data_IF_943245323486
#
_entry.id   IF_943245323486
#
_cell.length_a   1.000
_cell.length_b   1.000
_cell.length_c   1.000
_cell.angle_alpha   90.00
_cell.angle_beta   90.00
_cell.angle_gamma   90.00
#
_symmetry.space_group_name_H-M   'P 1'
#
loop_
_entity.id
_entity.type
_entity.pdbx_description
1 polymer ?
#
# COMPACT_ATOMS: atom_id res chain seq x y z
N UNK A 1 -2.40 -3.28 -24.75
CA UNK A 1 -1.79 -3.79 -23.59
C UNK A 1 -3.05 -5.23 -23.24
N UNK A 2 -2.51 -6.38 -23.51
CA UNK A 2 -3.36 -7.05 -22.61
C UNK A 2 -3.01 -7.17 -21.01
N UNK A 3 -4.31 -6.79 -19.91
CA UNK A 3 -4.16 -6.99 -18.57
C UNK A 3 -4.19 -8.29 -18.41
N UNK A 4 -3.09 -8.69 -17.91
CA UNK A 4 -2.62 -10.17 -17.73
C UNK A 4 -3.37 -10.65 -15.70
N UNK A 5 -3.88 -9.55 -15.41
CA UNK A 5 -4.69 -9.66 -14.39
C UNK A 5 -6.16 -10.11 -14.56
N UNK A 6 -6.95 -10.84 -14.07
CA UNK A 6 -8.35 -10.50 -13.83
C UNK A 6 -8.74 -9.21 -13.06
N UNK A 7 -10.03 -9.36 -12.97
CA UNK A 7 -10.72 -8.02 -11.94
C UNK A 7 -9.94 -8.68 -10.62
N UNK A 8 -10.57 -9.82 -9.69
CA UNK A 8 -10.48 -10.26 -9.06
C UNK A 8 -8.50 -10.23 -8.26
N UNK A 9 -7.70 -10.84 -8.86
CA UNK A 9 -6.59 -10.69 -8.46
C UNK A 9 -6.06 -9.19 -8.46
N UNK A 10 -7.00 -8.22 -9.47
CA UNK A 10 -6.49 -6.48 -9.25
C UNK A 10 -6.95 -6.26 -7.65
N UNK A 11 -8.02 -6.50 -7.31
CA UNK A 11 -8.71 -6.45 -5.98
C UNK A 11 -7.59 -6.65 -5.32
N UNK A 12 -6.91 -7.96 -5.06
CA UNK A 12 -6.24 -8.58 -4.18
C UNK A 12 -5.00 -7.50 -3.97
N UNK A 13 -4.45 -7.21 -5.40
CA UNK A 13 -3.17 -6.27 -5.34
C UNK A 13 -3.66 -4.87 -4.22
N UNK A 14 -4.64 -4.24 -4.75
CA UNK A 14 -5.00 -2.59 -4.21
C UNK A 14 -5.22 -3.25 -2.96
N UNK A 15 -5.67 -4.63 -2.21
CA UNK A 15 -6.18 -4.63 -0.87
C UNK A 15 -4.47 -5.04 -0.13
N UNK A 16 -3.73 -5.71 -0.79
CA UNK A 16 -2.57 -5.61 -0.19
C UNK A 16 -1.27 -4.95 -0.09
N UNK A 17 -2.02 -3.82 -1.02
CA UNK A 17 -1.06 -1.97 -0.57
C UNK A 17 -1.45 -1.56 0.49
N UNK A 18 -2.89 -2.01 0.26
CA UNK A 18 -3.60 -1.35 1.48
C UNK A 18 -3.28 -1.54 3.00
N UNK A 19 -3.23 -3.09 3.02
CA UNK A 19 -2.94 -3.36 4.28
C UNK A 19 -1.66 -3.51 4.82
N UNK A 20 -0.61 -3.54 3.18
CA UNK A 20 0.76 -3.04 4.19
C UNK A 20 0.94 -1.93 4.28
N UNK A 21 0.60 -0.62 3.75
CA UNK A 21 0.46 0.65 4.88
C UNK A 21 -0.09 0.50 5.66
N UNK A 22 -1.29 -0.01 6.35
CA UNK A 22 -2.33 -0.02 7.28
C UNK A 22 -0.49 -0.34 8.72
N UNK A 23 -0.20 -1.88 7.77
CA UNK A 23 0.87 -2.17 8.94
C UNK A 23 1.85 -1.33 9.36
N UNK A 24 2.50 -0.72 8.12
CA UNK A 24 3.53 0.65 8.86
C UNK A 24 2.76 1.27 9.31
N UNK A 25 1.73 1.81 9.41
CA UNK A 25 1.14 2.98 10.49
C UNK A 25 1.17 2.26 11.58
N UNK A 26 0.75 1.15 11.88
CA UNK A 26 0.99 0.49 12.92
C UNK A 26 2.21 0.38 13.85
N UNK A 27 2.98 0.19 12.70
CA UNK A 27 4.72 0.21 13.25
C UNK A 27 5.12 1.43 13.69
N UNK A 28 4.92 2.48 13.38
CA UNK A 28 5.03 4.11 13.34
C UNK A 28 4.28 4.10 14.70
N UNK A 29 3.05 4.15 15.03
CA UNK A 29 2.23 4.19 16.28
C UNK A 29 3.02 3.04 17.34
N UNK A 30 3.74 2.00 17.27
CA UNK A 30 4.59 1.15 18.00
C UNK A 30 5.80 1.78 18.55
N UNK A 31 6.71 2.66 17.25
CA UNK A 31 8.05 2.94 17.54
C UNK A 31 7.59 4.05 18.63
N UNK A 32 6.36 4.80 18.26
CA UNK A 32 6.12 6.20 19.19
C UNK A 32 5.92 6.23 20.72
N UNK A 33 5.52 4.69 21.01
CA UNK A 33 5.42 4.68 22.56
C UNK A 33 6.56 3.63 22.97
N UNK A 34 8.15 3.63 21.67
CA UNK A 34 9.09 3.04 22.56
C UNK A 34 9.27 1.72 22.32
N UNK A 35 8.10 0.80 21.53
CA UNK A 35 8.05 -0.44 21.66
C UNK A 35 9.39 -1.15 21.02
N UNK A 36 9.76 -2.37 22.23
CA UNK A 36 11.24 -2.58 21.90
C UNK A 36 11.28 -3.13 20.50
N UNK A 37 10.34 -4.11 19.70
CA UNK A 37 10.67 -4.15 18.33
C UNK A 37 10.90 -3.61 17.05
N UNK A 38 10.72 -2.28 17.45
CA UNK A 38 10.94 -1.16 16.47
C UNK A 38 11.92 -0.58 16.60
N UNK A 39 12.50 -0.62 17.73
CA UNK A 39 13.71 0.59 17.85
C UNK A 39 15.51 0.81 17.37
N UNK A 40 15.15 -0.29 16.51
CA UNK A 40 16.21 0.12 15.34
C UNK A 40 15.90 0.60 14.14
N UNK A 41 14.34 1.05 14.28
CA UNK A 41 13.91 1.68 13.20
C UNK A 41 13.39 3.27 13.32
N UNK A 42 13.69 4.20 12.42
CA UNK A 42 13.55 5.54 12.27
C UNK A 42 12.44 6.15 12.49
N UNK A 43 11.84 7.58 12.76
CA UNK A 43 10.49 8.08 12.16
C UNK A 43 10.45 8.01 10.45
N UNK A 44 11.31 8.56 10.31
CA UNK A 44 11.43 8.88 8.86
C UNK A 44 11.58 7.64 7.70
N UNK A 45 12.12 6.46 8.03
CA UNK A 45 12.10 5.39 7.58
C UNK A 45 10.48 4.66 7.57
N UNK A 46 10.25 4.81 8.34
CA UNK A 46 8.25 4.45 9.13
C UNK A 46 7.77 5.18 7.94
N UNK A 47 7.69 6.56 8.21
CA UNK A 47 6.80 7.56 7.01
C UNK A 47 6.91 7.19 5.91
N UNK A 48 8.00 7.01 5.21
CA UNK A 48 8.56 6.95 3.60
C UNK A 48 8.10 5.21 3.25
N UNK A 49 7.63 3.91 4.30
CA UNK A 49 7.41 3.47 4.06
C UNK A 49 5.48 3.66 4.23
N UNK A 50 5.42 4.32 4.50
CA UNK A 50 4.16 4.77 4.54
C UNK A 50 3.26 5.38 3.66
N UNK A 51 3.86 6.34 2.84
CA UNK A 51 3.80 6.53 2.29
C UNK A 51 4.08 5.90 0.52
N UNK A 52 5.30 5.19 0.52
CA UNK A 52 5.47 4.04 -0.69
C UNK A 52 4.51 3.25 -0.93
N UNK A 53 3.50 2.76 0.22
CA UNK A 53 2.24 1.43 -0.06
C UNK A 53 1.22 2.85 -0.76
N UNK A 54 1.03 3.46 -0.43
CA UNK A 54 -0.08 4.88 -0.73
C UNK A 54 0.15 5.03 -1.98
N UNK A 55 1.23 5.13 -2.13
CA UNK A 55 1.79 5.66 -3.57
C UNK A 55 1.45 4.38 -4.20
N UNK A 56 1.55 3.08 -4.42
CA UNK A 56 1.70 1.91 -4.84
C UNK A 56 0.00 1.22 -5.06
N UNK A 57 -0.71 1.79 -4.05
CA UNK A 57 -2.59 1.58 -4.07
C UNK A 57 -2.40 2.67 -4.89
N UNK A 58 -2.11 4.01 -5.55
CA UNK A 58 -2.76 4.62 -6.16
C UNK A 58 -2.30 4.22 -7.68
N UNK A 59 -0.89 3.90 -7.70
CA UNK A 59 -0.21 3.39 -9.10
C UNK A 59 -1.46 2.27 -9.49
N UNK A 60 -1.69 1.41 -8.83
CA UNK A 60 -2.78 0.22 -9.19
C UNK A 60 -3.58 0.80 -9.52
N UNK A 61 -4.37 1.70 -8.75
CA UNK A 61 -6.22 2.34 -9.05
C UNK A 61 -5.56 3.11 -10.65
N UNK A 62 -4.41 3.98 -10.78
CA UNK A 62 -4.68 4.74 -12.05
C UNK A 62 -4.00 3.58 -13.40
N UNK A 63 -3.63 2.52 -13.33
CA UNK A 63 -3.06 0.81 -13.84
C UNK A 63 -4.29 0.55 -14.29
N UNK A 64 -5.26 0.38 -13.51
CA UNK A 64 -6.37 -0.16 -13.89
C UNK A 64 -7.14 0.24 -14.64
N UNK A 65 -7.53 1.87 -14.74
CA UNK A 65 -8.39 2.34 -15.32
C UNK A 65 -7.94 2.89 -16.67
N UNK A 66 -6.03 2.96 -16.65
CA UNK A 66 -5.80 2.75 -17.81
C UNK A 66 -5.93 1.56 -18.88
N UNK A 67 -5.52 0.80 -18.47
CA UNK A 67 -5.76 -0.57 -18.92
C UNK A 67 -7.80 -1.28 -19.44
N UNK A 68 -8.33 -0.91 -18.94
CA UNK A 68 -9.65 -1.11 -18.64
C UNK A 68 -10.75 -0.31 -18.95
N UNK A 69 -10.28 1.25 -18.93
CA UNK A 69 -11.09 2.39 -19.41
C UNK A 69 -12.07 2.70 -17.83
N UNK A 70 -11.84 2.19 -17.09
CA UNK A 70 -13.61 1.96 -16.19
C UNK A 70 -12.47 2.22 -14.98
N UNK A 71 -13.17 3.00 -14.21
CA UNK A 71 -12.99 3.64 -12.41
C UNK A 71 -12.82 2.05 -11.95
N UNK A 72 -12.26 2.03 -11.07
CA UNK A 72 -11.93 1.16 -9.60
C UNK A 72 -12.82 1.27 -8.56
N UNK A 73 -13.86 0.59 -8.38
CA UNK A 73 -15.03 0.47 -7.96
C UNK A 73 -14.98 -0.80 -7.23
N UNK A 74 -14.68 -0.81 -5.36
CA UNK A 74 -14.43 -1.75 -4.53
C UNK A 74 -15.76 -1.92 -4.29
#
# INVERSE_FOLDING_TARGET
MRFDFTKEEFNELVAAAKEAGIRWKKARTLWKVGHHAYLKHNEQELEENIERYKQTEKMLIDRYKTVTGNDWHR
#
